data_IF_410529867597
#
_entry.id   IF_410529867597
#
_cell.length_a   1.000
_cell.length_b   1.000
_cell.length_c   1.000
_cell.angle_alpha   90.00
_cell.angle_beta   90.00
_cell.angle_gamma   90.00
#
_symmetry.space_group_name_H-M   'P 1'
#
loop_
_entity.id
_entity.type
_entity.pdbx_description
1 polymer ?
#
# COMPACT_ATOMS: atom_id res chain seq x y z
N UNK A 1 10.01 2.07 7.77
CA UNK A 1 11.08 1.50 7.16
C UNK A 1 11.37 0.37 8.04
N UNK A 2 11.04 -0.48 8.04
CA UNK A 2 11.34 -2.02 8.59
C UNK A 2 13.10 -2.05 9.03
N UNK A 3 13.55 -1.78 10.32
CA UNK A 3 14.66 -1.65 10.99
C UNK A 3 15.64 -2.69 9.69
N UNK A 4 14.99 -3.82 9.70
CA UNK A 4 15.79 -5.31 8.91
C UNK A 4 15.92 -5.27 7.15
N UNK A 5 15.11 -4.48 6.45
CA UNK A 5 15.84 -4.12 5.17
C UNK A 5 16.71 -3.55 4.50
N UNK A 6 17.37 -3.83 3.66
CA UNK A 6 18.56 -2.77 2.87
C UNK A 6 18.08 -1.62 2.82
N UNK A 7 18.39 -0.13 3.01
CA UNK A 7 17.98 0.90 2.52
C UNK A 7 18.59 1.46 1.45
N UNK A 8 18.03 1.20 -0.03
CA UNK A 8 18.47 1.89 -1.36
C UNK A 8 19.25 2.91 -1.23
N UNK A 9 18.74 3.93 -0.85
CA UNK A 9 19.03 4.59 -0.31
C UNK A 9 20.81 5.63 -0.40
N UNK A 10 21.28 4.41 1.11
CA UNK A 10 22.81 4.71 1.70
C UNK A 10 23.45 3.97 0.41
N UNK A 11 22.98 3.06 0.36
CA UNK A 11 23.29 2.22 -0.90
C UNK A 11 24.22 3.15 -2.33
N UNK A 12 23.04 3.84 -2.75
CA UNK A 12 22.97 4.87 -3.46
C UNK A 12 23.87 5.72 -3.16
N UNK A 13 23.94 6.37 -2.26
CA UNK A 13 24.70 7.42 -1.73
C UNK A 13 26.20 7.15 -1.74
N UNK A 14 26.89 5.85 -1.34
CA UNK A 14 28.33 5.55 -1.30
C UNK A 14 28.90 4.96 -2.93
N UNK A 15 27.64 4.83 -3.22
CA UNK A 15 28.15 4.69 -5.21
C UNK A 15 28.53 6.03 -5.47
N UNK A 16 27.67 6.60 -5.14
CA UNK A 16 27.85 8.53 -5.66
C UNK A 16 29.51 9.00 -5.02
N UNK A 17 29.28 8.48 -4.45
CA UNK A 17 30.77 9.26 -3.18
C UNK A 17 32.22 8.20 -3.76
N UNK A 18 32.23 7.23 -4.32
CA UNK A 18 33.10 6.30 -5.19
C UNK A 18 33.34 6.95 -6.05
N UNK A 19 32.48 7.12 -7.28
CA UNK A 19 32.35 7.71 -8.39
C UNK A 19 32.87 9.13 -8.63
N UNK A 20 32.63 9.75 -7.38
CA UNK A 20 33.05 11.27 -7.14
C UNK A 20 34.86 11.23 -6.76
N UNK A 21 35.07 9.85 -6.26
CA UNK A 21 36.62 9.98 -5.80
C UNK A 21 37.17 9.57 -7.05
N UNK A 22 36.99 8.62 -8.00
CA UNK A 22 37.67 8.53 -9.09
C UNK A 22 37.35 9.80 -10.52
N UNK A 23 36.65 10.79 -10.07
CA UNK A 23 36.78 11.43 -10.95
C UNK A 23 37.57 12.90 -10.46
N UNK A 24 37.69 12.92 -8.96
CA UNK A 24 38.85 13.63 -8.65
C UNK A 24 40.23 13.25 -8.64
N UNK A 25 40.44 12.14 -8.56
CA UNK A 25 41.37 11.09 -9.24
C UNK A 25 42.05 11.25 -10.73
N UNK A 26 41.36 11.33 -11.41
CA UNK A 26 41.14 11.58 -13.03
C UNK A 26 41.84 13.23 -13.10
N UNK A 27 40.55 14.13 -12.65
CA UNK A 27 41.20 15.46 -12.64
C UNK A 27 42.33 15.61 -12.26
N UNK A 28 43.04 15.17 -10.74
CA UNK A 28 44.10 15.67 -10.60
C UNK A 28 45.47 15.02 -11.29
N UNK A 29 45.27 13.82 -12.28
CA UNK A 29 46.16 13.24 -12.77
C UNK A 29 45.84 13.58 -14.59
N UNK A 30 45.23 14.41 -14.52
CA UNK A 30 45.30 15.29 -16.03
C UNK A 30 45.75 16.52 -15.61
N UNK A 31 46.02 17.31 -14.46
CA UNK A 31 46.31 18.56 -13.85
C UNK A 31 47.51 18.48 -13.94
N UNK A 32 48.19 16.86 -13.22
CA UNK A 32 49.62 16.43 -13.29
C UNK A 32 50.23 16.38 -14.42
N UNK A 33 49.35 16.19 -15.29
CA UNK A 33 49.85 15.94 -17.02
C UNK A 33 50.39 17.46 -17.75
N UNK A 34 49.35 18.11 -17.42
CA UNK A 34 49.33 19.09 -18.16
C UNK A 34 50.49 19.90 -17.28
N UNK A 35 51.21 19.78 -16.45
CA UNK A 35 51.78 20.20 -15.89
C UNK A 35 53.16 19.88 -15.10
N UNK A 36 54.39 20.30 -16.15
CA UNK A 36 55.96 19.56 -15.80
C UNK A 36 56.66 20.06 -14.87
N UNK A 37 55.34 20.82 -13.95
CA UNK A 37 56.36 21.11 -12.21
C UNK A 37 55.70 19.87 -11.33
N UNK A 38 54.46 19.33 -11.78
CA UNK A 38 53.66 18.60 -10.26
C UNK A 38 53.96 17.69 -10.64
N UNK A 39 54.47 16.73 -9.24
CA UNK A 39 54.31 15.65 -9.10
C UNK A 39 53.52 14.43 -9.08
N UNK A 40 53.37 13.88 -10.30
CA UNK A 40 52.31 13.05 -10.42
C UNK A 40 52.04 11.67 -9.99
N UNK A 41 53.52 11.39 -9.08
CA UNK A 41 53.71 10.22 -8.44
C UNK A 41 52.98 10.39 -6.51
N UNK A 42 53.52 11.66 -6.26
CA UNK A 42 52.95 11.86 -5.11
C UNK A 42 51.57 12.09 -4.51
N UNK A 43 51.22 13.02 -6.27
CA UNK A 43 49.02 13.06 -5.85
C UNK A 43 48.59 11.94 -6.61
N UNK A 44 48.82 11.08 -7.11
CA UNK A 44 48.35 10.11 -7.80
C UNK A 44 48.55 8.86 -6.63
N UNK A 45 49.31 9.24 -5.97
CA UNK A 45 49.27 7.82 -4.59
C UNK A 45 48.50 8.04 -3.47
N UNK A 46 48.08 9.75 -3.18
CA UNK A 46 47.09 10.38 -2.34
C UNK A 46 45.71 9.93 -2.31
N UNK A 47 45.61 10.18 -4.11
CA UNK A 47 43.99 10.51 -4.23
C UNK A 47 43.56 8.59 -4.61
N UNK A 48 45.01 8.06 -4.85
CA UNK A 48 44.63 6.53 -5.41
C UNK A 48 43.75 5.79 -4.09
N UNK A 49 44.43 6.37 -3.34
CA UNK A 49 44.45 5.53 -1.73
C UNK A 49 42.86 6.25 -1.04
N UNK A 50 42.40 7.13 -1.78
CA UNK A 50 41.37 7.91 -1.46
C UNK A 50 40.19 6.50 -2.50
N UNK A 51 40.11 6.61 -3.42
CA UNK A 51 39.40 5.86 -4.46
C UNK A 51 39.87 3.71 -3.80
N UNK A 52 40.46 3.59 -3.27
CA UNK A 52 40.78 2.74 -2.47
C UNK A 52 39.60 2.35 -1.40
N UNK A 53 39.79 3.45 -0.50
CA UNK A 53 39.57 3.63 0.88
C UNK A 53 37.50 3.96 0.75
N UNK A 54 37.40 4.95 -0.71
CA UNK A 54 35.68 4.61 -1.02
C UNK A 54 35.15 3.28 -1.65
N UNK A 55 35.74 2.61 -2.09
CA UNK A 55 35.49 1.11 -3.05
C UNK A 55 35.36 0.35 -1.47
N UNK A 56 36.44 0.37 -0.50
CA UNK A 56 36.04 -0.49 0.17
C UNK A 56 34.82 -0.37 1.59
N UNK A 57 34.51 0.69 1.92
CA UNK A 57 33.51 1.85 2.80
C UNK A 57 32.22 1.41 1.52
N UNK A 58 32.29 1.61 0.18
CA UNK A 58 30.98 1.24 -0.28
C UNK A 58 30.56 -0.31 -0.48
N UNK A 59 31.96 -1.38 -0.97
CA UNK A 59 31.35 -2.52 -0.60
C UNK A 59 30.94 -2.99 1.09
N UNK A 60 31.70 -2.36 1.76
CA UNK A 60 30.96 -2.85 2.86
C UNK A 60 29.41 -2.65 3.49
N UNK A 61 29.30 -1.27 2.63
CA UNK A 61 28.10 -0.45 3.20
C UNK A 61 26.75 -1.87 2.35
N UNK A 62 27.04 -2.31 1.34
CA UNK A 62 26.43 -3.64 1.07
C UNK A 62 26.27 -4.88 2.27
N UNK A 63 26.48 -4.48 3.11
CA UNK A 63 26.84 -5.91 3.84
C UNK A 63 25.92 -5.51 5.30
N UNK A 64 25.59 -4.50 5.11
CA UNK A 64 24.79 -3.68 6.30
C UNK A 64 23.25 -3.56 6.61
N UNK A 65 22.21 -3.63 7.37
CA UNK A 65 21.44 -3.31 7.36
C UNK A 65 20.83 -1.59 7.35
N UNK A 66 19.94 -1.41 7.52
CA UNK A 66 19.62 -0.27 7.57
C UNK A 66 19.51 0.92 8.86
N UNK A 67 19.72 0.11 10.28
CA UNK A 67 20.29 0.89 10.60
C UNK A 67 22.11 1.22 11.53
N UNK A 68 22.56 0.06 11.23
CA UNK A 68 24.04 -0.35 10.82
C UNK A 68 24.55 0.90 9.55
N UNK A 69 23.61 0.75 8.24
CA UNK A 69 24.30 1.81 7.17
C UNK A 69 24.00 3.31 7.47
N UNK A 70 22.78 3.72 8.91
CA UNK A 70 22.66 4.97 9.13
C UNK A 70 24.06 5.26 10.06
N UNK A 71 24.63 4.51 10.80
CA UNK A 71 25.42 4.47 12.07
C UNK A 71 27.19 4.57 10.98
N UNK A 72 27.26 3.75 9.81
CA UNK A 72 28.38 3.93 9.09
C UNK A 72 28.33 4.67 8.03
N UNK A 73 27.13 5.73 7.43
CA UNK A 73 27.80 6.65 6.44
C UNK A 73 28.62 7.86 7.03
N UNK A 74 28.35 8.22 8.30
CA UNK A 74 29.34 9.22 8.68
C UNK A 74 30.91 9.02 8.72
N UNK A 75 31.46 7.58 8.45
CA UNK A 75 32.91 7.21 7.91
C UNK A 75 32.43 7.60 6.41
N UNK A 76 31.76 7.38 5.64
CA UNK A 76 31.83 7.80 4.02
C UNK A 76 31.60 9.03 4.03
N UNK A 77 31.68 9.73 5.05
CA UNK A 77 31.19 11.78 4.40
C UNK A 77 32.72 12.48 5.26
N UNK A 78 33.30 11.37 6.48
CA UNK A 78 34.80 12.14 6.80
C UNK A 78 35.78 11.75 5.42
N UNK A 79 35.66 10.74 4.89
CA UNK A 79 36.61 10.21 3.91
C UNK A 79 36.02 11.18 2.67
N UNK A 80 35.27 12.16 2.28
CA UNK A 80 34.39 12.45 1.21
C UNK A 80 35.08 13.78 1.49
N UNK A 81 34.82 14.27 3.28
CA UNK A 81 35.55 15.50 3.76
C UNK A 81 36.86 15.68 3.82
N UNK A 82 37.84 14.79 3.73
CA UNK A 82 38.77 14.83 3.88
C UNK A 82 39.62 14.51 2.57
N UNK A 83 39.01 13.64 1.62
CA UNK A 83 39.36 13.91 0.12
C UNK A 83 39.26 15.24 -0.31
N UNK A 84 38.32 15.98 -0.13
CA UNK A 84 37.88 17.60 -0.34
C UNK A 84 38.79 18.57 0.14
N UNK A 85 39.48 18.26 1.26
CA UNK A 85 40.54 19.46 1.69
C UNK A 85 41.73 18.99 1.15
N UNK A 86 42.41 17.42 0.86
CA UNK A 86 43.06 17.29 -0.02
C UNK A 86 43.32 17.78 -1.08
N UNK A 87 42.15 17.79 -1.91
CA UNK A 87 41.79 18.27 -3.41
C UNK A 87 42.01 19.79 -3.33
N UNK A 88 41.70 20.67 -2.17
CA UNK A 88 41.85 22.11 -1.77
C UNK A 88 43.01 22.49 -2.19
N UNK A 89 43.64 21.61 -1.13
CA UNK A 89 45.63 20.96 -1.04
C UNK A 89 46.44 21.06 -2.04
N UNK A 90 45.95 20.01 -3.03
CA UNK A 90 46.20 20.06 -3.99
C UNK A 90 46.72 21.52 -5.24
N UNK A 91 44.94 22.06 -4.98
CA UNK A 91 44.78 23.39 -6.23
C UNK A 91 45.98 24.56 -4.96
N UNK A 92 45.72 24.54 -4.40
CA UNK A 92 46.56 25.59 -3.71
C UNK A 92 48.15 25.17 -3.26
N UNK A 93 48.49 24.52 -3.43
CA UNK A 93 49.88 23.95 -3.48
C UNK A 93 50.67 23.85 -4.43
N UNK A 94 49.86 24.28 -5.67
CA UNK A 94 50.57 23.77 -7.18
C UNK A 94 50.18 25.36 -8.32
N UNK A 95 49.42 26.33 -7.19
CA UNK A 95 48.82 27.98 -8.14
C UNK A 95 47.99 27.13 -9.03
N UNK A 96 47.26 26.37 -8.97
CA UNK A 96 45.85 25.90 -9.54
C UNK A 96 44.50 26.58 -9.44
N UNK A 97 44.55 27.49 -8.43
CA UNK A 97 43.05 27.93 -7.72
C UNK A 97 41.99 28.55 -8.18
N UNK A 98 42.73 28.60 -9.46
CA UNK A 98 41.39 29.57 -10.88
C UNK A 98 41.13 28.51 -11.47
N UNK A 99 41.16 27.28 -11.75
CA UNK A 99 40.85 26.53 -12.55
C UNK A 99 39.76 25.19 -12.11
N UNK A 100 39.47 25.36 -10.57
CA UNK A 100 38.53 24.43 -10.75
C UNK A 100 36.99 24.61 -12.06
N UNK A 101 36.08 23.61 -12.24
CA UNK A 101 35.57 23.73 -13.33
C UNK A 101 34.28 23.32 -13.28
N UNK A 102 33.41 24.60 -13.77
CA UNK A 102 31.98 25.16 -13.19
C UNK A 102 31.69 23.92 -13.03
N UNK A 103 31.79 22.48 -13.50
CA UNK A 103 30.84 21.22 -13.00
C UNK A 103 31.06 20.82 -11.21
N UNK A 104 32.19 21.50 -11.07
CA UNK A 104 32.96 20.84 -9.64
C UNK A 104 31.88 21.76 -8.56
N UNK A 105 31.73 23.39 -9.16
CA UNK A 105 31.18 24.01 -8.35
C UNK A 105 29.88 24.02 -8.15
N UNK A 106 29.37 23.18 -9.51
CA UNK A 106 27.68 22.73 -9.77
C UNK A 106 27.22 21.66 -8.89
N UNK A 107 28.09 20.65 -8.99
CA UNK A 107 27.93 19.20 -8.34
C UNK A 107 28.19 19.40 -7.16
N UNK A 108 29.30 20.47 -5.91
CA UNK A 108 29.21 20.72 -5.22
C UNK A 108 27.30 21.72 -4.48
N UNK A 109 26.98 22.83 -5.01
CA UNK A 109 26.21 23.31 -4.89
C UNK A 109 24.40 22.12 -5.01
N UNK A 110 24.56 21.41 -6.03
CA UNK A 110 23.43 20.59 -6.13
C UNK A 110 23.33 19.54 -5.08
N UNK A 111 24.65 18.96 -4.47
CA UNK A 111 24.62 17.53 -3.73
C UNK A 111 24.58 18.71 -2.73
N UNK A 112 25.11 19.33 -2.05
CA UNK A 112 24.23 20.51 -1.06
C UNK A 112 22.78 20.84 -0.73
N UNK A 113 22.11 21.31 -1.70
CA UNK A 113 20.63 21.39 -2.05
C UNK A 113 20.08 20.32 -1.56
N UNK A 114 20.25 19.04 -2.49
CA UNK A 114 19.83 17.69 -2.33
C UNK A 114 20.28 17.17 -1.20
N UNK A 115 20.83 17.20 -0.20
CA UNK A 115 21.35 16.96 0.91
C UNK A 115 20.27 17.03 1.63
N UNK A 116 20.69 18.61 1.79
CA UNK A 116 19.48 19.96 2.66
C UNK A 116 17.98 19.71 2.52
N UNK A 117 17.67 19.31 1.28
CA UNK A 117 16.57 18.97 0.96
C UNK A 117 15.89 18.00 1.02
N UNK A 118 16.17 16.43 0.91
CA UNK A 118 16.34 15.07 1.56
C UNK A 118 16.19 15.19 2.66
N UNK A 119 17.20 15.96 3.80
CA UNK A 119 17.27 16.27 5.31
C UNK A 119 16.35 16.84 5.80
N UNK A 120 15.32 17.73 5.64
CA UNK A 120 14.06 18.50 5.42
C UNK A 120 13.28 17.77 4.99
N UNK A 121 12.96 17.28 4.03
CA UNK A 121 11.72 16.29 3.65
C UNK A 121 11.73 14.87 4.43
N UNK A 122 12.95 14.56 5.09
CA UNK A 122 12.46 13.74 6.01
C UNK A 122 12.64 13.82 7.48
N UNK A 123 12.67 14.96 7.62
CA UNK A 123 12.59 15.66 9.01
C UNK A 123 11.73 15.88 9.70
N UNK A 124 10.72 16.75 8.37
CA UNK A 124 9.17 16.86 8.42
C UNK A 124 8.17 15.09 8.46
N UNK A 125 7.34 15.20 9.53
CA UNK A 125 6.21 13.97 9.52
C UNK A 125 6.14 13.55 8.47
N UNK A 126 6.66 12.33 7.57
CA UNK A 126 6.26 11.94 6.21
C UNK A 126 4.28 11.39 6.64
N UNK A 127 3.84 11.79 5.85
CA UNK A 127 2.67 11.20 5.34
C UNK A 127 2.72 10.15 4.38
N UNK A 128 2.91 9.22 5.16
CA UNK A 128 3.11 7.90 4.36
C UNK A 128 1.37 7.64 3.79
N UNK A 129 1.30 7.54 2.37
CA UNK A 129 0.42 6.89 2.07
C UNK A 129 0.62 5.48 2.00
N UNK A 130 0.50 4.34 3.29
CA UNK A 130 0.27 3.67 3.28
C UNK A 130 -0.66 2.63 1.79
N UNK A 131 0.42 1.45 1.17
CA UNK A 131 -0.66 1.22 -0.07
C UNK A 131 -1.62 0.59 0.66
N UNK A 132 -3.00 0.79 0.09
CA UNK A 132 -4.26 0.63 0.82
C UNK A 132 -3.98 -0.71 1.66
N UNK A 133 -4.86 -0.56 2.56
CA UNK A 133 -5.23 -2.03 3.27
C UNK A 133 -5.60 -3.38 2.57
N UNK A 134 -4.49 -3.92 2.29
CA UNK A 134 -5.03 -5.10 1.41
C UNK A 134 -5.57 -6.46 1.85
N UNK A 135 -7.30 -6.23 1.21
CA UNK A 135 -8.22 -7.03 1.79
C UNK A 135 -9.43 -6.22 1.81
N UNK A 136 -10.31 -5.93 0.91
CA UNK A 136 -11.88 -6.40 1.36
C UNK A 136 -12.35 -7.25 2.10
N UNK A 137 -12.79 -6.84 3.21
CA UNK A 137 -13.28 -8.26 3.85
C UNK A 137 -13.92 -9.26 3.84
N UNK A 138 -13.56 -10.78 3.42
CA UNK A 138 -14.11 -11.54 3.17
C UNK A 138 -15.78 -11.70 3.52
N UNK A 139 -16.65 -11.98 2.62
CA UNK A 139 -18.18 -11.76 2.76
C UNK A 139 -18.70 -13.43 2.69
N UNK A 140 -18.47 -14.53 4.17
CA UNK A 140 -18.98 -15.74 3.80
C UNK A 140 -19.93 -15.56 4.81
N UNK A 141 -21.12 -16.52 5.07
CA UNK A 141 -21.93 -16.53 5.30
C UNK A 141 -21.71 -17.16 7.00
N UNK A 142 -22.02 -15.52 7.97
CA UNK A 142 -22.35 -15.46 8.94
C UNK A 142 -21.44 -14.16 9.30
N UNK A 143 -21.43 -13.38 8.37
CA UNK A 143 -20.65 -11.73 9.12
C UNK A 143 -22.01 -11.23 10.18
N UNK A 144 -20.78 -10.62 11.22
CA UNK A 144 -21.93 -10.18 12.05
C UNK A 144 -21.92 -8.84 12.07
N UNK A 145 -22.48 -8.04 12.47
CA UNK A 145 -22.87 -6.40 12.82
C UNK A 145 -21.18 -5.74 13.07
N UNK A 146 -20.95 -6.80 14.18
CA UNK A 146 -19.16 -6.24 14.77
C UNK A 146 -18.12 -6.30 13.59
N UNK A 147 -17.97 -7.43 13.01
CA UNK A 147 -17.69 -7.07 11.75
C UNK A 147 -17.70 -6.52 10.46
N UNK A 148 -19.25 -6.43 10.31
CA UNK A 148 -19.14 -5.73 9.37
C UNK A 148 -18.76 -3.63 9.92
N UNK A 149 -18.98 -3.72 10.74
CA UNK A 149 -18.56 -2.08 11.33
C UNK A 149 -17.36 -2.09 11.61
N UNK A 150 -16.16 -2.79 11.82
CA UNK A 150 -14.96 -3.25 11.67
C UNK A 150 -14.02 -3.03 10.23
N UNK A 151 -15.20 -3.73 9.20
CA UNK A 151 -14.78 -3.43 8.33
C UNK A 151 -14.87 -1.97 7.73
N UNK A 152 -16.05 -1.32 8.29
CA UNK A 152 -15.86 0.45 7.33
C UNK A 152 -14.99 0.79 8.33
N UNK A 153 -14.64 0.76 9.77
CA UNK A 153 -13.14 1.12 10.37
C UNK A 153 -11.89 0.80 9.94
N UNK A 154 -11.96 -0.64 9.10
CA UNK A 154 -10.89 -0.64 7.96
C UNK A 154 -10.71 -0.16 7.20
N UNK A 155 -11.96 0.72 6.11
CA UNK A 155 -11.85 1.36 5.36
C UNK A 155 -11.43 2.69 5.10
N UNK A 156 -11.46 2.89 6.49
CA UNK A 156 -11.69 4.71 6.86
C UNK A 156 -10.19 4.67 7.55
N UNK A 157 -9.44 3.87 8.36
CA UNK A 157 -8.22 3.67 9.28
C UNK A 157 -7.05 2.88 8.35
N UNK A 158 -7.65 1.98 7.79
CA UNK A 158 -6.81 0.52 7.70
C UNK A 158 -6.41 0.11 8.77
N UNK A 159 -5.83 -0.88 8.80
CA UNK A 159 -5.97 -1.91 9.38
C UNK A 159 -4.84 -1.95 10.38
N UNK A 160 -3.64 -1.10 10.08
CA UNK A 160 -2.53 -0.75 10.94
C UNK A 160 -2.90 0.60 11.40
N UNK A 161 -2.25 1.09 12.86
CA UNK A 161 -2.34 1.99 13.62
C UNK A 161 -0.79 2.11 14.22
N UNK A 162 0.19 3.07 13.37
CA UNK A 162 1.42 2.98 13.93
C UNK A 162 1.75 4.58 15.16
N UNK A 163 1.86 4.24 16.06
CA UNK A 163 1.83 4.94 17.08
C UNK A 163 2.20 6.24 16.72
N UNK A 164 2.13 7.47 16.78
CA UNK A 164 2.25 8.46 16.04
C UNK A 164 1.74 8.94 14.63
N UNK A 165 1.22 8.36 14.06
CA UNK A 165 0.51 8.70 12.49
C UNK A 165 -0.98 8.08 12.42
N UNK A 166 -1.27 9.47 11.58
CA UNK A 166 -3.01 8.86 10.81
C UNK A 166 -2.76 7.65 10.00
N UNK A 167 -3.79 6.89 10.43
CA UNK A 167 -3.54 5.63 9.28
C UNK A 167 -4.52 5.93 8.03
N UNK A 168 -4.72 5.99 6.96
CA UNK A 168 -5.40 6.27 6.00
C UNK A 168 -6.53 4.82 5.44
N UNK A 169 -7.67 4.24 5.03
CA UNK A 169 -7.64 3.35 4.42
C UNK A 169 -7.66 3.67 3.06
N UNK A 170 -8.85 2.63 2.42
CA UNK A 170 -9.37 2.73 1.14
C UNK A 170 -10.12 4.16 0.85
N UNK A 171 -10.58 4.20 1.39
CA UNK A 171 -11.76 5.71 1.75
C UNK A 171 -11.13 6.97 2.03
N UNK A 172 -9.93 6.90 2.69
CA UNK A 172 -8.96 8.07 2.00
C UNK A 172 -9.73 9.02 3.35
N UNK A 173 -10.65 8.90 4.04
CA UNK A 173 -11.81 10.17 4.85
C UNK A 173 -10.41 10.76 6.09
N UNK A 174 -9.77 10.21 6.47
CA UNK A 174 -8.71 10.70 7.65
C UNK A 174 -7.84 11.88 6.88
N UNK A 175 -7.57 11.60 5.70
CA UNK A 175 -6.99 12.95 4.73
C UNK A 175 -7.52 14.58 4.96
N UNK A 176 -9.22 14.52 5.15
CA UNK A 176 -9.94 15.38 5.34
C UNK A 176 -10.36 15.99 6.66
N UNK A 177 -11.41 14.53 7.05
CA UNK A 177 -12.35 14.84 8.43
C UNK A 177 -12.01 14.28 9.59
N UNK A 178 -12.23 15.30 10.66
CA UNK A 178 -11.54 14.53 12.13
C UNK A 178 -12.45 13.80 12.78
N UNK A 179 -12.10 12.98 13.49
CA UNK A 179 -12.85 11.66 14.03
C UNK A 179 -12.76 11.90 15.93
N UNK A 180 -11.94 12.50 16.03
CA UNK A 180 -11.52 12.51 17.85
C UNK A 180 -11.65 14.33 18.17
N UNK A 181 -12.48 14.35 19.32
CA UNK A 181 -12.63 15.81 19.61
C UNK A 181 -10.94 16.24 20.08
N UNK A 182 -10.82 17.47 19.57
CA UNK A 182 -9.58 17.84 20.06
C UNK A 182 -8.45 17.85 18.54
N UNK A 183 -8.84 17.02 17.62
CA UNK A 183 -8.26 17.07 16.28
C UNK A 183 -8.18 18.60 15.09
N UNK A 184 -8.00 19.14 14.46
CA UNK A 184 -8.10 20.08 14.10
C UNK A 184 -7.44 20.21 12.40
N UNK A 185 -7.72 19.47 12.04
CA UNK A 185 -7.31 19.45 10.56
C UNK A 185 -7.92 20.90 9.70
N UNK A 186 -9.27 21.01 10.33
CA UNK A 186 -9.31 22.24 9.70
C UNK A 186 -10.37 22.08 8.45
N UNK A 187 -10.29 21.16 7.47
CA UNK A 187 -10.47 20.99 5.83
C UNK A 187 -11.60 20.78 5.79
N UNK A 188 -12.29 19.72 6.52
CA UNK A 188 -13.70 19.42 6.35
C UNK A 188 -14.61 18.91 7.82
N UNK A 189 -15.88 18.99 7.67
CA UNK A 189 -16.51 18.91 8.53
C UNK A 189 -16.26 17.53 9.37
N UNK A 190 -15.68 18.24 11.18
CA UNK A 190 -16.10 16.36 12.00
C UNK A 190 -16.65 15.43 12.08
N UNK A 191 -16.23 13.93 12.24
CA UNK A 191 -17.12 13.45 12.11
C UNK A 191 -17.38 12.50 13.72
N UNK A 192 -16.60 13.47 14.63
CA UNK A 192 -17.27 12.90 15.76
C UNK A 192 -18.77 13.35 16.47
N UNK A 193 -19.56 12.65 17.00
CA UNK A 193 -21.57 12.69 16.71
C UNK A 193 -21.77 12.89 15.65
N UNK A 194 -21.27 12.29 14.63
CA UNK A 194 -21.94 12.34 13.30
C UNK A 194 -23.43 11.20 13.12
N UNK A 195 -23.16 10.41 13.91
CA UNK A 195 -24.94 9.66 13.99
C UNK A 195 -25.95 10.12 14.50
N UNK A 196 -25.30 11.08 15.64
CA UNK A 196 -26.67 11.73 16.36
C UNK A 196 -26.85 13.23 15.35
N UNK A 197 -26.02 13.77 14.91
CA UNK A 197 -26.18 15.02 14.05
C UNK A 197 -26.63 14.54 13.19
N UNK A 198 -26.76 13.20 12.56
CA UNK A 198 -27.79 12.67 10.93
C UNK A 198 -29.01 12.87 11.25
N UNK A 199 -30.06 12.56 12.57
CA UNK A 199 -30.73 12.95 12.88
C UNK A 199 -31.24 14.02 13.30
N UNK A 200 -30.57 15.30 13.48
CA UNK A 200 -31.09 16.81 13.92
C UNK A 200 -30.75 17.60 11.76
N UNK A 201 -29.60 16.91 11.60
CA UNK A 201 -29.49 17.76 10.32
C UNK A 201 -30.37 17.74 9.49
N UNK A 202 -31.15 16.42 8.94
CA UNK A 202 -32.35 16.02 7.82
C UNK A 202 -33.77 17.11 8.37
N UNK A 203 -33.59 17.99 9.62
CA UNK A 203 -34.89 18.99 9.73
C UNK A 203 -34.16 20.43 9.89
N UNK A 204 -32.76 21.18 9.83
CA UNK A 204 -32.37 22.18 9.23
C UNK A 204 -33.18 22.31 8.36
N UNK A 205 -33.19 23.95 8.34
CA UNK A 205 -33.92 24.79 6.74
C UNK A 205 -32.51 24.49 5.76
N UNK A 206 -31.25 24.86 6.21
CA UNK A 206 -30.26 24.76 4.96
C UNK A 206 -30.32 23.42 4.34
N UNK A 207 -30.81 22.30 5.42
CA UNK A 207 -30.58 20.65 4.49
C UNK A 207 -31.47 20.76 3.23
N UNK A 208 -33.16 21.29 3.91
CA UNK A 208 -34.18 21.37 3.14
C UNK A 208 -33.87 21.89 1.76
N UNK A 209 -33.09 22.95 1.46
CA UNK A 209 -33.15 23.95 0.70
C UNK A 209 -31.90 24.12 -0.33
N UNK A 210 -31.05 24.44 0.39
CA UNK A 210 -29.61 24.73 0.03
C UNK A 210 -28.43 23.75 0.33
N UNK A 211 -27.47 23.21 -0.55
CA UNK A 211 -26.93 24.31 -2.26
C UNK A 211 -27.96 23.74 -3.13
N UNK A 212 -28.76 22.41 -2.73
CA UNK A 212 -30.00 21.54 -3.76
C UNK A 212 -30.89 21.24 -2.61
N UNK A 213 -31.98 21.50 -3.11
CA UNK A 213 -33.22 21.56 -2.36
C UNK A 213 -33.54 20.21 -2.81
N UNK A 214 -34.63 19.95 -1.13
CA UNK A 214 -35.21 17.97 -1.33
C UNK A 214 -36.06 17.84 -2.45
N UNK A 215 -35.96 17.01 -3.00
CA UNK A 215 -36.58 16.55 -4.57
C UNK A 215 -35.77 17.12 -5.67
N UNK A 216 -34.98 17.88 -5.48
CA UNK A 216 -34.02 18.42 -6.78
C UNK A 216 -32.76 17.18 -6.75
N UNK A 217 -33.09 16.91 -8.36
CA UNK A 217 -31.50 16.37 -8.87
C UNK A 217 -30.40 16.95 -8.91
N UNK A 218 -29.01 16.29 -8.22
CA UNK A 218 -27.63 16.80 -8.76
C UNK A 218 -27.46 16.52 -9.83
N UNK A 219 -26.84 17.70 -10.56
CA UNK A 219 -26.09 17.61 -11.78
C UNK A 219 -24.97 16.73 -11.68
N UNK A 220 -24.22 16.69 -10.78
CA UNK A 220 -22.80 15.70 -10.88
C UNK A 220 -22.59 14.38 -10.04
N UNK A 221 -23.64 14.18 -9.12
CA UNK A 221 -23.19 12.94 -8.66
C UNK A 221 -25.08 12.11 -9.40
N UNK A 222 -25.91 12.53 -9.87
CA UNK A 222 -27.37 12.30 -10.68
C UNK A 222 -28.34 11.64 -9.54
N UNK A 223 -28.27 11.92 -8.32
CA UNK A 223 -29.10 11.52 -7.23
C UNK A 223 -30.22 12.85 -6.77
N UNK A 224 -31.25 12.54 -6.48
CA UNK A 224 -32.47 13.40 -5.79
C UNK A 224 -32.36 13.27 -4.63
N UNK A 225 -32.06 15.00 -4.03
CA UNK A 225 -31.76 15.01 -2.57
C UNK A 225 -32.76 14.08 -2.06
N UNK A 226 -33.05 13.87 -0.38
CA UNK A 226 -33.57 13.82 0.71
C UNK A 226 -34.95 12.63 -0.04
N UNK A 227 -34.57 11.91 -1.43
CA UNK A 227 -35.28 10.83 -1.76
C UNK A 227 -34.69 9.56 -1.78
N UNK A 228 -34.61 8.75 -0.90
CA UNK A 228 -34.30 7.37 -0.51
C UNK A 228 -34.43 6.10 -1.50
N UNK A 229 -35.68 6.39 -1.86
CA UNK A 229 -36.13 5.58 -3.33
C UNK A 229 -35.65 6.04 -4.52
N UNK A 230 -34.64 7.19 -4.69
CA UNK A 230 -34.32 7.97 -5.80
C UNK A 230 -32.63 7.51 -5.38
N UNK A 231 -32.21 7.06 -4.76
CA UNK A 231 -30.84 6.60 -4.62
C UNK A 231 -30.40 5.01 -5.94
N UNK A 232 -29.61 4.90 -6.08
CA UNK A 232 -29.67 3.84 -7.09
C UNK A 232 -29.73 2.27 -6.51
N UNK A 233 -30.50 1.56 -6.53
CA UNK A 233 -30.81 0.10 -5.97
C UNK A 233 -29.47 -0.61 -5.42
N UNK A 234 -28.71 -0.16 -6.12
CA UNK A 234 -27.32 -1.41 -5.21
C UNK A 234 -26.88 -0.58 -3.91
N UNK A 235 -27.35 0.81 -3.59
CA UNK A 235 -27.19 1.48 -2.47
C UNK A 235 -28.19 1.75 -1.98
N UNK A 236 -28.93 1.44 -2.41
CA UNK A 236 -30.45 2.28 -1.42
C UNK A 236 -30.77 0.94 0.49
N UNK A 237 -30.96 1.97 0.95
CA UNK A 237 -31.41 1.48 2.40
C UNK A 237 -32.87 0.69 2.44
N UNK A 238 -32.41 -0.51 3.04
CA UNK A 238 -33.71 -1.53 3.13
C UNK A 238 -34.45 -0.75 3.88
N UNK A 239 -35.93 -0.74 4.35
CA UNK A 239 -37.10 -0.76 5.29
C UNK A 239 -38.06 0.34 5.26
N UNK A 240 -38.13 1.31 5.77
CA UNK A 240 -39.44 2.68 5.63
C UNK A 240 -38.91 3.15 4.29
N UNK A 241 -39.22 3.97 3.63
CA UNK A 241 -39.82 4.81 2.41
C UNK A 241 -39.00 6.33 3.51
N UNK A 242 -39.63 5.99 4.16
CA UNK A 242 -39.34 7.53 5.35
C UNK A 242 -37.82 8.13 5.12
N UNK A 243 -37.41 8.90 5.09
CA UNK A 243 -35.83 9.93 5.28
C UNK A 243 -35.48 9.91 6.30
N UNK A 244 -34.53 9.26 6.85
CA UNK A 244 -33.72 9.56 8.03
C UNK A 244 -32.31 9.81 8.14
N UNK A 245 -31.75 9.39 9.22
CA UNK A 245 -29.97 9.67 9.29
C UNK A 245 -29.48 9.16 8.80
N UNK A 246 -29.57 7.53 8.59
CA UNK A 246 -28.62 6.87 8.06
C UNK A 246 -28.75 7.47 6.20
N UNK A 247 -30.16 7.81 5.92
CA UNK A 247 -30.41 8.15 4.26
C UNK A 247 -29.39 9.36 4.12
N UNK A 248 -29.35 10.71 5.43
CA UNK A 248 -27.98 11.91 5.08
C UNK A 248 -26.75 11.34 5.32
N UNK A 249 -26.65 10.22 6.19
CA UNK A 249 -24.69 9.83 5.72
C UNK A 249 -24.82 9.07 4.68
N UNK A 250 -25.98 8.76 3.93
CA UNK A 250 -25.07 7.88 2.67
C UNK A 250 -25.11 8.45 1.62
N UNK A 251 -26.50 9.79 1.64
CA UNK A 251 -26.25 11.06 0.72
C UNK A 251 -25.21 11.57 1.11
N UNK A 252 -24.54 11.96 1.89
CA UNK A 252 -23.35 12.48 1.99
C UNK A 252 -22.39 11.77 1.26
N UNK A 253 -21.76 10.93 1.30
CA UNK A 253 -21.07 9.63 0.30
C UNK A 253 -21.01 9.78 -0.85
N UNK A 254 -22.52 9.78 -1.24
CA UNK A 254 -22.94 9.62 -2.64
C UNK A 254 -23.08 11.02 -3.01
N UNK A 255 -23.39 11.78 -3.03
CA UNK A 255 -23.70 13.32 -2.98
C UNK A 255 -23.00 14.22 -2.18
N UNK A 256 -22.26 14.39 -1.97
CA UNK A 256 -21.59 15.60 -1.03
C UNK A 256 -21.75 16.58 -1.50
N UNK A 257 -22.08 17.12 -2.46
CA UNK A 257 -22.69 18.26 -2.78
C UNK A 257 -24.31 18.53 -2.53
N UNK A 258 -25.08 17.56 -2.53
CA UNK A 258 -26.46 17.48 -2.09
C UNK A 258 -26.40 18.42 -1.13
N UNK A 259 -25.80 18.57 -0.03
CA UNK A 259 -25.62 19.02 1.15
C UNK A 259 -24.10 19.47 1.47
N UNK A 260 -23.65 21.05 1.85
CA UNK A 260 -22.80 21.19 2.04
C UNK A 260 -22.71 21.92 3.93
N UNK A 261 -22.12 21.48 4.62
CA UNK A 261 -22.17 21.90 5.64
C UNK A 261 -21.29 23.61 5.84
N UNK A 262 -21.98 24.26 6.40
CA UNK A 262 -21.61 26.15 6.79
C UNK A 262 -19.78 26.32 6.67
N UNK A 263 -19.59 26.38 6.06
CA UNK A 263 -17.69 27.12 5.91
C UNK A 263 -16.61 25.74 5.68
N UNK A 264 -17.29 25.27 4.95
CA UNK A 264 -16.65 23.69 4.56
C UNK A 264 -16.54 23.22 2.75
N UNK A 265 -17.51 24.26 2.72
CA UNK A 265 -17.83 24.50 0.95
C UNK A 265 -16.93 25.60 -0.18
N UNK A 266 -16.72 24.46 -1.76
CA UNK A 266 -16.28 25.77 -2.24
C UNK A 266 -17.54 26.72 -2.83
N UNK A 267 -17.41 28.26 -3.49
CA UNK A 267 -18.40 28.40 -3.92
C UNK A 267 -19.38 28.90 -2.94
N UNK A 268 -19.11 29.60 -1.41
CA UNK A 268 -20.07 30.20 -0.92
C UNK A 268 -20.79 28.77 -0.38
N UNK A 269 -20.06 27.58 -0.17
CA UNK A 269 -21.09 26.55 0.72
C UNK A 269 -21.86 25.69 -0.24
N UNK A 270 -21.91 25.57 -1.60
CA UNK A 270 -22.43 25.57 -2.97
C UNK A 270 -22.10 24.18 -3.45
N UNK A 271 -20.62 24.34 -3.67
CA UNK A 271 -20.09 22.70 -4.17
C UNK A 271 -18.79 22.22 -2.70
N UNK A 272 -18.96 20.89 -2.45
CA UNK A 272 -18.66 20.18 -1.63
C UNK A 272 -16.83 19.53 -2.50
N UNK A 273 -16.11 20.07 -1.42
CA UNK A 273 -14.63 19.56 -2.02
C UNK A 273 -14.42 18.09 -1.57
N UNK A 274 -15.45 17.27 -1.49
CA UNK A 274 -15.46 16.01 -1.08
C UNK A 274 -15.65 15.11 -1.96
N UNK A 275 -14.60 14.34 -2.84
CA UNK A 275 -15.13 13.33 -3.65
C UNK A 275 -16.21 12.51 -4.00
N UNK A 276 -16.65 11.85 -5.06
CA UNK A 276 -18.17 10.85 -4.96
C UNK A 276 -17.13 9.78 -4.71
N UNK A 277 -16.96 9.03 -3.40
CA UNK A 277 -15.87 7.89 -2.73
C UNK A 277 -16.90 6.73 -3.56
N UNK A 278 -17.49 6.68 -4.16
CA UNK A 278 -18.38 4.98 -5.05
C UNK A 278 -17.41 5.50 -6.77
N UNK A 279 -17.43 6.70 -6.77
CA UNK A 279 -16.48 6.91 -8.12
C UNK A 279 -14.91 6.94 -7.91
N UNK A 280 -14.16 6.19 -9.30
CA UNK A 280 -13.26 6.43 -9.56
C UNK A 280 -12.31 7.73 -8.90
N UNK A 281 -11.62 8.11 -8.12
CA UNK A 281 -10.49 7.31 -7.96
C UNK A 281 -10.52 6.38 -6.60
N UNK A 282 -11.45 6.16 -6.07
CA UNK A 282 -11.21 5.70 -4.62
C UNK A 282 -12.16 4.46 -4.94
N UNK A 283 -13.61 4.63 -5.72
CA UNK A 283 -13.96 3.43 -6.10
C UNK A 283 -14.90 2.17 -4.78
N UNK A 284 -15.29 3.08 -3.61
CA UNK A 284 -15.87 2.22 -2.90
C UNK A 284 -17.22 1.48 -3.23
N UNK A 285 -17.16 -0.08 -3.13
CA UNK A 285 -18.39 -0.88 -3.85
C UNK A 285 -19.33 -0.39 -2.46
N UNK A 286 -20.73 -1.14 -3.50
CA UNK A 286 -21.76 -0.91 -2.57
C UNK A 286 -21.56 -1.53 -0.72
N UNK A 287 -21.18 -2.28 -0.77
CA UNK A 287 -20.79 -3.44 0.57
C UNK A 287 -19.87 -2.16 1.54
N UNK A 288 -18.83 -1.79 0.47
CA UNK A 288 -17.28 -1.16 1.56
C UNK A 288 -18.90 0.36 1.97
N UNK A 289 -19.10 1.16 1.11
CA UNK A 289 -19.83 1.89 1.61
C UNK A 289 -21.15 1.83 2.68
N UNK A 290 -21.58 0.53 2.42
CA UNK A 290 -22.13 0.16 3.71
C UNK A 290 -21.63 -0.19 4.89
N UNK A 291 -20.81 -0.47 4.76
CA UNK A 291 -19.74 -0.64 5.74
C UNK A 291 -19.36 0.38 6.50
N UNK A 292 -18.96 1.19 5.79
CA UNK A 292 -17.94 2.58 6.06
C UNK A 292 -19.46 3.27 6.88
N UNK A 293 -20.89 3.52 6.56
CA UNK A 293 -21.88 4.24 6.77
C UNK A 293 -22.38 3.05 8.70
N UNK A 294 -22.05 1.95 8.73
CA UNK A 294 -22.36 1.14 9.57
C UNK A 294 -21.62 1.66 10.71
N UNK A 295 -20.44 1.46 10.35
CA UNK A 295 -19.09 1.83 11.29
C UNK A 295 -19.42 3.43 11.86
N UNK A 296 -19.75 4.75 10.72
CA UNK A 296 -20.20 5.93 11.33
C UNK A 296 -21.49 6.19 12.22
N UNK A 297 -22.20 4.80 12.10
CA UNK A 297 -23.19 4.56 12.52
C UNK A 297 -22.93 4.48 14.58
N UNK A 298 -22.21 3.77 14.06
CA UNK A 298 -21.50 2.88 15.52
C UNK A 298 -20.36 3.72 16.68
N UNK A 299 -19.71 4.55 15.37
CA UNK A 299 -18.38 5.07 15.84
C UNK A 299 -18.56 5.47 17.59
N UNK A 300 -19.61 6.32 17.93
CA UNK A 300 -19.84 7.23 19.30
C UNK A 300 -20.41 6.16 20.04
N UNK A 301 -20.88 5.15 19.62
CA UNK A 301 -21.34 4.11 21.13
C UNK A 301 -20.94 2.68 20.45
N UNK A 302 -19.53 2.59 20.64
CA UNK A 302 -18.60 1.24 20.14
C UNK A 302 -19.29 0.13 20.76
N UNK A 303 -19.57 -1.14 20.59
CA UNK A 303 -19.90 -2.03 20.89
C UNK A 303 -21.53 -2.36 21.27
N UNK A 304 -22.26 -1.29 20.75
CA UNK A 304 -23.47 -1.15 20.68
C UNK A 304 -24.53 -0.84 19.34
N UNK A 305 -24.22 -2.28 18.37
CA UNK A 305 -24.26 -2.47 17.53
C UNK A 305 -26.05 -2.79 17.08
N UNK A 306 -26.77 -2.96 17.70
CA UNK A 306 -28.02 -2.98 18.08
C UNK A 306 -29.09 -1.95 17.21
N UNK A 307 -28.27 -0.54 16.82
CA UNK A 307 -28.67 0.98 16.87
C UNK A 307 -28.57 0.88 15.15
N UNK A 308 -27.35 -0.08 14.86
CA UNK A 308 -26.91 0.14 13.05
C UNK A 308 -28.24 -0.63 12.31
N UNK A 309 -28.42 0.20 11.53
CA UNK A 309 -29.39 0.09 10.52
C UNK A 309 -28.96 -0.43 8.71
N UNK A 310 -28.02 -0.30 8.90
CA UNK A 310 -27.63 -0.72 7.13
C UNK A 310 -27.28 -2.21 7.59
N UNK A 311 -28.09 -2.82 6.56
CA UNK A 311 -27.92 -4.47 6.25
C UNK A 311 -26.66 -4.87 6.34
N UNK A 312 -26.85 -6.52 6.86
CA UNK A 312 -25.45 -6.79 6.54
C UNK A 312 -25.25 -7.28 5.12
N UNK A 313 -24.28 -7.71 4.22
CA UNK A 313 -24.72 -8.14 2.91
C UNK A 313 -24.91 -9.44 2.69
N UNK A 314 -26.10 -9.73 1.61
CA UNK A 314 -26.27 -11.05 1.28
C UNK A 314 -25.51 -12.04 0.30
N UNK A 315 -25.50 -13.08 -0.04
CA UNK A 315 -24.80 -13.65 -1.05
C UNK A 315 -24.83 -13.33 -2.36
N UNK A 316 -26.15 -12.62 -2.68
CA UNK A 316 -26.61 -11.83 -3.87
C UNK A 316 -25.60 -10.64 -4.08
N UNK A 317 -25.89 -10.11 -3.35
CA UNK A 317 -24.93 -8.83 -3.37
C UNK A 317 -23.57 -8.67 -4.07
N UNK A 318 -22.93 -9.50 -4.27
CA UNK A 318 -21.66 -10.26 -5.12
C UNK A 318 -22.07 -10.15 -6.69
N UNK A 319 -23.07 -10.04 -6.82
CA UNK A 319 -23.33 -10.38 -8.46
C UNK A 319 -23.28 -8.90 -9.52
N UNK A 320 -23.36 -7.94 -8.56
CA UNK A 320 -23.68 -6.63 -9.51
C UNK A 320 -22.20 -6.03 -9.52
N UNK A 321 -21.16 -6.57 -10.31
CA UNK A 321 -20.23 -5.36 -10.20
C UNK A 321 -19.65 -5.36 -12.08
N UNK A 322 -20.02 -4.49 -12.74
CA UNK A 322 -19.79 -4.10 -14.04
C UNK A 322 -18.03 -3.75 -14.05
N UNK A 323 -17.48 -4.18 -14.95
CA UNK A 323 -15.57 -4.07 -14.99
C UNK A 323 -15.95 -2.59 -15.68
N UNK A 324 -14.83 -1.65 -14.86
CA UNK A 324 -13.84 -0.19 -15.67
C UNK A 324 -13.25 -0.71 -17.15
N UNK A 325 -12.48 -0.10 -17.86
CA UNK A 325 -12.37 -0.97 -19.12
C UNK A 325 -10.87 0.00 -18.45
N UNK A 326 -9.89 -0.78 -19.32
CA UNK A 326 -8.65 -0.74 -19.36
C UNK A 326 -7.97 0.56 -19.36
N UNK A 327 -6.90 0.90 -18.62
CA UNK A 327 -5.67 2.17 -19.27
C UNK A 327 -4.60 1.45 -18.33
N UNK A 328 -4.00 0.74 -19.13
CA UNK A 328 -2.49 1.48 -19.54
C UNK A 328 -1.58 1.42 -17.91
N UNK A 329 -1.30 1.14 -17.38
CA UNK A 329 -0.65 1.99 -16.15
C UNK A 329 -0.97 0.61 -14.91
N UNK A 330 0.62 0.16 -14.37
CA UNK A 330 0.75 -1.02 -13.55
C UNK A 330 -0.56 -1.02 -12.46
N UNK A 331 -1.73 -1.88 -12.39
CA UNK A 331 -2.97 -1.91 -11.52
C UNK A 331 -2.04 -2.99 -10.72
N UNK A 332 -2.51 -2.48 -9.33
CA UNK A 332 -2.27 -3.94 -8.24
C UNK A 332 -3.18 -5.07 -8.91
N UNK A 333 -2.47 -6.69 -9.11
CA UNK A 333 -3.06 -7.60 -9.54
C UNK A 333 -4.50 -8.36 -8.73
N UNK A 334 -5.42 -8.17 -8.97
CA UNK A 334 -6.62 -8.20 -8.31
C UNK A 334 -7.66 -9.08 -8.37
N UNK A 335 -7.42 -10.32 -8.38
CA UNK A 335 -8.04 -11.51 -9.03
C UNK A 335 -9.65 -11.52 -8.53
N UNK A 336 -10.80 -10.78 -9.34
CA UNK A 336 -12.25 -10.84 -8.92
C UNK A 336 -12.62 -12.48 -9.18
N UNK A 337 -12.36 -13.30 -9.55
CA UNK A 337 -13.39 -14.50 -9.17
C UNK A 337 -14.27 -14.84 -10.52
N UNK A 338 -13.92 -14.13 -12.29
CA UNK A 338 -14.47 -13.97 -12.81
C UNK A 338 -13.65 -14.67 -14.13
N UNK A 339 -12.47 -14.60 -13.60
CA UNK A 339 -11.90 -15.44 -14.64
C UNK A 339 -12.18 -16.97 -14.16
N UNK A 340 -11.09 -17.83 -15.47
CA UNK A 340 -11.10 -19.61 -15.07
C UNK A 340 -10.43 -19.89 -14.12
N UNK A 341 -10.36 -21.10 -13.17
CA UNK A 341 -8.96 -21.27 -12.31
C UNK A 341 -7.74 -21.50 -12.76
N UNK A 342 -7.54 -21.91 -14.27
CA UNK A 342 -6.51 -21.51 -15.48
C UNK A 342 -5.81 -19.83 -15.46
N UNK A 343 -6.71 -19.35 -15.74
CA UNK A 343 -6.63 -18.05 -16.08
C UNK A 343 -6.27 -16.74 -14.72
N UNK A 344 -6.80 -17.60 -13.13
CA UNK A 344 -6.45 -17.30 -11.58
C UNK A 344 -4.95 -17.40 -11.55
N UNK A 345 -4.67 -18.96 -11.47
CA UNK A 345 -3.79 -19.24 -11.18
C UNK A 345 -2.48 -19.05 -12.13
N UNK A 346 -2.49 -18.37 -13.76
CA UNK A 346 -1.67 -17.95 -14.50
C UNK A 346 -1.44 -16.48 -14.04
N UNK A 347 -2.31 -15.76 -13.68
CA UNK A 347 -2.47 -14.53 -13.15
C UNK A 347 -1.66 -14.13 -11.68
N UNK A 348 -1.89 -15.13 -10.80
CA UNK A 348 -0.99 -15.14 -9.39
C UNK A 348 0.26 -15.47 -9.76
N UNK A 349 0.55 -16.00 -10.47
CA UNK A 349 2.19 -16.43 -11.32
C UNK A 349 2.56 -18.19 -10.27
N UNK A 350 1.48 -18.79 -9.81
CA UNK A 350 1.82 -20.13 -9.08
C UNK A 350 2.81 -21.21 -10.32
N UNK A 351 2.09 -20.72 -11.81
CA UNK A 351 3.11 -22.07 -12.63
C UNK A 351 4.58 -21.60 -12.36
N UNK A 352 5.20 -20.39 -12.00
CA UNK A 352 6.80 -20.33 -11.47
C UNK A 352 7.27 -21.36 -10.64
N UNK A 353 6.79 -21.80 -9.97
CA UNK A 353 7.33 -22.19 -9.02
C UNK A 353 6.70 -23.45 -8.84
N UNK A 354 5.15 -23.75 -8.80
CA UNK A 354 4.90 -25.02 -8.54
C UNK A 354 4.43 -25.68 -10.22
N UNK A 355 4.52 -27.10 -9.86
CA UNK A 355 4.22 -28.19 -11.06
C UNK A 355 2.50 -28.51 -10.49
N UNK A 356 1.58 -27.74 -11.61
CA UNK A 356 -0.03 -28.03 -11.83
C UNK A 356 -0.31 -29.14 -12.09
N UNK A 357 -1.26 -30.10 -11.85
CA UNK A 357 -1.75 -30.58 -12.81
C UNK A 357 -3.01 -30.41 -13.65
N UNK A 358 -3.35 -30.34 -14.77
CA UNK A 358 -4.42 -29.52 -15.41
C UNK A 358 -4.41 -28.36 -15.96
N UNK A 359 -2.84 -27.83 -15.22
CA UNK A 359 -2.90 -26.40 -16.10
C UNK A 359 -1.07 -26.77 -17.03
N UNK A 360 -1.78 -26.37 -18.05
CA UNK A 360 -0.87 -26.31 -19.39
C UNK A 360 0.35 -25.27 -19.01
N UNK A 361 1.55 -26.21 -18.98
CA UNK A 361 3.15 -25.08 -18.49
C UNK A 361 3.30 -25.01 -17.31
N UNK A 362 2.60 -25.30 -16.39
CA UNK A 362 2.78 -24.95 -14.56
C UNK A 362 3.56 -26.86 -14.41
N UNK A 363 5.08 -26.18 -14.71
CA UNK A 363 6.17 -27.08 -14.37
C UNK A 363 7.30 -26.72 -13.33
N UNK A 364 6.93 -25.71 -12.57
CA UNK A 364 7.67 -25.38 -11.60
C UNK A 364 8.18 -26.06 -10.60
N UNK A 365 9.65 -26.15 -10.35
CA UNK A 365 9.88 -26.84 -9.28
C UNK A 365 10.90 -26.13 -8.16
N UNK A 366 10.37 -24.93 -7.66
CA UNK A 366 11.15 -24.00 -7.20
C UNK A 366 9.91 -24.24 -5.57
N UNK A 367 8.49 -24.47 -5.46
CA UNK A 367 7.54 -25.25 -4.70
C UNK A 367 7.40 -26.50 -5.16
N UNK A 368 6.56 -26.90 -3.93
CA UNK A 368 6.14 -28.62 -4.18
C UNK A 368 5.34 -29.06 -5.12
N UNK A 369 5.32 -30.01 -5.61
CA UNK A 369 4.22 -30.40 -6.67
C UNK A 369 2.38 -30.44 -6.17
N UNK A 370 1.34 -29.79 -6.68
CA UNK A 370 0.37 -29.49 -6.51
C UNK A 370 -0.60 -30.93 -6.82
N UNK A 371 -0.19 -31.68 -5.63
CA UNK A 371 -1.46 -33.29 -6.46
C UNK A 371 -2.27 -33.34 -4.33
N UNK A 372 -2.60 -32.25 -4.20
CA UNK A 372 -3.53 -31.59 -3.10
C UNK A 372 -5.06 -33.01 -2.68
N UNK A 373 -5.35 -33.35 -3.77
CA UNK A 373 -6.56 -34.61 -3.76
C UNK A 373 -5.73 -35.56 -2.78
N UNK A 374 -4.63 -35.92 -2.69
CA UNK A 374 -3.58 -37.30 -2.52
C UNK A 374 -2.43 -36.77 -1.38
N UNK A 375 -1.94 -35.32 -1.45
CA UNK A 375 -0.93 -35.03 -0.47
C UNK A 375 -1.34 -34.18 0.86
N UNK A 376 -2.06 -33.67 0.56
CA UNK A 376 -3.04 -32.57 1.76
C UNK A 376 -3.33 -34.07 2.96
N UNK A 377 -4.06 -34.79 2.72
CA UNK A 377 -4.39 -35.59 3.99
C UNK A 377 -3.37 -35.97 4.28
N UNK A 378 -2.31 -36.47 3.65
CA UNK A 378 -0.89 -36.82 4.64
C UNK A 378 -0.38 -35.57 4.99
N UNK A 379 -0.30 -34.31 4.49
CA UNK A 379 0.69 -33.35 4.93
C UNK A 379 0.07 -32.94 6.45
N UNK A 380 -1.24 -32.81 6.77
CA UNK A 380 -2.11 -32.47 8.02
C UNK A 380 -1.99 -33.20 9.00
N UNK A 381 -1.34 -34.69 8.69
CA UNK A 381 -0.80 -35.95 9.90
C UNK A 381 0.62 -35.47 9.94
N UNK A 382 1.21 -35.10 9.15
CA UNK A 382 2.51 -34.66 9.63
C UNK A 382 2.53 -34.41 10.73
N UNK A 383 3.72 -34.22 11.83
CA UNK A 383 4.05 -33.53 13.14
C UNK A 383 4.22 -32.44 13.06
N UNK A 384 4.89 -31.95 11.50
CA UNK A 384 5.31 -30.82 11.81
C UNK A 384 4.48 -29.72 10.96
N UNK A 385 3.01 -30.23 11.04
CA UNK A 385 1.66 -29.05 10.63
C UNK A 385 1.54 -28.71 11.88
N UNK A 386 1.71 -27.29 12.09
CA UNK A 386 0.90 -26.42 12.97
C UNK A 386 0.35 -25.71 12.34
N UNK A 387 -0.95 -25.99 11.36
CA UNK A 387 -2.31 -25.47 10.99
C UNK A 387 -3.39 -26.14 11.47
N UNK A 388 -4.53 -25.75 11.43
CA UNK A 388 -5.54 -26.08 11.59
C UNK A 388 -6.54 -26.63 10.85
N UNK A 389 -6.42 -26.62 9.37
CA UNK A 389 -7.49 -27.34 8.69
C UNK A 389 -7.61 -29.11 8.97
N UNK A 390 -8.88 -29.17 8.48
CA UNK A 390 -9.21 -30.94 8.71
C UNK A 390 -9.60 -31.78 7.85
N UNK A 391 -9.67 -30.65 6.19
CA UNK A 391 -10.36 -31.39 5.23
C UNK A 391 -9.26 -30.86 4.02
N UNK A 392 -8.66 -31.32 2.66
CA UNK A 392 -8.08 -30.74 1.46
C UNK A 392 -7.83 -29.63 1.26
N UNK A 393 -9.45 -29.34 0.82
CA UNK A 393 -10.25 -27.55 0.79
C UNK A 393 -9.35 -26.81 1.83
N UNK A 394 -10.01 -27.15 3.09
CA UNK A 394 -9.06 -25.94 4.03
C UNK A 394 -7.88 -26.12 4.37
N UNK A 395 -6.99 -26.95 4.16
CA UNK A 395 -5.57 -27.10 3.89
C UNK A 395 -4.79 -26.56 2.87
N UNK A 396 -5.78 -26.76 1.49
CA UNK A 396 -5.13 -25.57 0.61
C UNK A 396 -5.55 -24.29 0.83
N UNK A 397 -6.63 -23.87 1.13
CA UNK A 397 -6.75 -22.48 1.60
C UNK A 397 -6.12 -21.84 2.43
N UNK A 398 -5.71 -23.19 3.49
CA UNK A 398 -4.56 -22.04 4.65
C UNK A 398 -3.23 -21.79 3.97
N UNK A 399 -2.92 -23.03 3.46
CA UNK A 399 -1.45 -23.00 2.39
C UNK A 399 -1.51 -21.98 1.54
N UNK A 400 -2.97 -21.62 0.70
CA UNK A 400 -2.81 -20.10 -0.07
C UNK A 400 -2.75 -18.86 1.17
N UNK A 401 -3.45 -18.71 2.18
CA UNK A 401 -3.32 -17.48 3.13
C UNK A 401 -2.55 -17.22 4.18
N UNK A 402 -2.16 -18.34 4.12
CA UNK A 402 -0.99 -18.27 5.42
C UNK A 402 0.13 -19.77 5.20
N UNK A 403 1.22 -19.67 4.09
CA UNK A 403 1.84 -19.72 3.70
C UNK A 403 2.63 -20.69 4.73
N UNK A 404 3.54 -20.06 5.51
CA UNK A 404 4.45 -20.79 6.39
C UNK A 404 4.30 -21.42 7.58
N UNK A 405 2.93 -21.32 7.70
CA UNK A 405 2.11 -22.73 8.36
C UNK A 405 2.78 -23.97 8.00
N UNK A 406 2.54 -24.50 7.44
CA UNK A 406 3.58 -25.76 7.02
C UNK A 406 4.21 -25.41 5.92
N UNK A 407 5.17 -25.50 6.09
CA UNK A 407 6.46 -25.75 5.06
C UNK A 407 6.73 -26.99 4.53
N UNK A 408 5.94 -27.52 3.13
CA UNK A 408 6.23 -28.64 2.84
C UNK A 408 7.72 -29.35 2.49
N UNK A 409 8.04 -30.72 2.84
CA UNK A 409 9.41 -31.83 2.71
C UNK A 409 9.82 -31.30 1.47
N UNK A 410 11.31 -31.31 0.91
CA UNK A 410 11.45 -31.57 -0.52
C UNK A 410 12.04 -33.11 -0.20
N UNK A 411 11.23 -33.95 -0.51
CA UNK A 411 11.68 -35.10 -0.10
C UNK A 411 13.33 -35.99 -1.53
N UNK A 412 12.95 -34.79 -2.30
CA UNK A 412 14.45 -35.21 -3.15
C UNK A 412 15.60 -34.35 -2.93
N UNK A 413 15.58 -33.45 -2.08
CA UNK A 413 17.19 -33.11 -1.28
C UNK A 413 16.77 -33.20 0.27
N UNK A 414 15.66 -33.79 0.61
CA UNK A 414 16.17 -34.12 1.85
C UNK A 414 16.05 -33.08 2.75
N UNK A 415 15.43 -31.60 2.71
CA UNK A 415 15.27 -30.54 3.57
C UNK A 415 13.80 -30.19 3.05
N UNK A 416 13.30 -28.75 3.82
CA UNK A 416 11.96 -28.63 3.64
C UNK A 416 12.30 -27.56 2.40
N UNK A 417 11.51 -27.07 1.87
CA UNK A 417 11.35 -25.57 0.76
C UNK A 417 11.72 -24.27 1.59
N UNK A 418 12.14 -23.68 0.76
CA UNK A 418 12.91 -22.21 1.43
C UNK A 418 11.33 -21.72 1.95
N UNK A 419 11.26 -20.88 3.01
CA UNK A 419 10.21 -20.41 3.45
C UNK A 419 10.58 -19.12 2.82
N UNK A 420 9.01 -18.31 3.01
CA UNK A 420 8.85 -17.49 2.33
C UNK A 420 9.27 -17.23 0.49
N UNK A 421 9.33 -18.50 -0.17
CA UNK A 421 9.36 -18.39 -1.26
C UNK A 421 7.88 -18.15 -1.95
N UNK A 422 7.13 -18.65 -1.06
CA UNK A 422 5.03 -18.38 -1.59
C UNK A 422 5.16 -17.37 -0.93
N UNK A 423 4.84 -16.44 -1.29
CA UNK A 423 4.19 -15.17 -1.26
C UNK A 423 2.52 -15.01 -0.25
N UNK A 424 3.17 -13.98 0.59
CA UNK A 424 2.23 -14.10 1.89
C UNK A 424 1.26 -13.01 1.63
N UNK A 425 0.72 -12.32 0.64
CA UNK A 425 0.09 -11.27 0.06
C UNK A 425 -1.34 -12.54 -0.49
N UNK A 426 -1.57 -13.51 -1.17
CA UNK A 426 -2.15 -13.65 -1.57
C UNK A 426 -3.96 -13.53 -1.16
N UNK A 427 -3.70 -13.48 0.12
CA UNK A 427 -5.00 -13.40 0.71
C UNK A 427 -5.89 -11.91 0.58
N UNK A 428 -4.57 -11.21 -0.24
CA UNK A 428 -4.93 -9.33 -0.35
C UNK A 428 -4.81 -9.47 -2.37
N UNK A 429 -4.58 -10.59 -2.47
CA UNK A 429 -4.86 -10.34 -4.41
C UNK A 429 -5.61 -11.14 -4.83
N UNK A 430 -6.66 -11.68 -3.87
CA UNK A 430 -7.91 -12.76 -4.29
C UNK A 430 -9.00 -12.02 -3.44
N UNK A 431 -10.24 -12.11 -4.02
CA UNK A 431 -11.37 -12.18 -3.66
C UNK A 431 -11.61 -13.23 -2.99
N UNK A 432 -13.09 -13.28 -2.54
CA UNK A 432 -13.16 -14.93 -2.03
C UNK A 432 -13.47 -15.57 -2.51
N UNK A 433 -14.35 -15.14 -3.99
CA UNK A 433 -15.01 -16.41 -5.29
C UNK A 433 -13.58 -16.64 -6.13
N UNK A 434 -12.59 -16.03 -5.93
CA UNK A 434 -11.08 -15.97 -6.80
C UNK A 434 -10.63 -17.50 -6.18
N UNK A 435 -10.53 -17.21 -4.58
CA UNK A 435 -10.07 -18.13 -3.57
C UNK A 435 -10.41 -19.27 -3.71
N UNK A 436 -12.08 -19.17 -3.98
CA UNK A 436 -12.80 -20.37 -3.59
C UNK A 436 -12.34 -21.32 -4.86
N UNK A 437 -12.23 -20.96 -6.15
CA UNK A 437 -12.33 -21.36 -7.76
C UNK A 437 -10.89 -21.65 -7.73
N UNK A 438 -9.75 -21.27 -6.86
CA UNK A 438 -8.61 -22.11 -7.04
C UNK A 438 -8.71 -23.14 -6.50
N UNK A 439 -9.08 -23.59 -4.69
CA UNK A 439 -9.01 -23.84 -3.90
C UNK A 439 -9.93 -25.46 -4.31
N UNK A 440 -10.52 -24.45 -4.70
CA UNK A 440 -11.82 -26.20 -5.37
C UNK A 440 -10.96 -26.50 -6.67
N UNK A 441 -10.51 -25.82 -7.53
CA UNK A 441 -9.51 -26.57 -8.45
C UNK A 441 -8.36 -27.20 -7.80
N UNK A 442 -7.50 -26.65 -6.73
CA UNK A 442 -5.92 -27.26 -6.68
C UNK A 442 -6.76 -28.56 -5.28
N UNK A 443 -7.52 -28.30 -4.55
CA UNK A 443 -8.06 -29.44 -4.19
C UNK A 443 -8.19 -30.58 -4.67
N UNK A 444 -8.86 -30.72 -5.93
CA UNK A 444 -9.13 -31.63 -6.51
C UNK A 444 -7.51 -32.07 -7.47
N UNK A 445 -6.30 -31.66 -7.39
CA UNK A 445 -5.50 -31.75 -8.16
C UNK A 445 -4.97 -32.89 -7.63
N UNK A 446 -4.59 -34.13 -8.75
CA UNK A 446 -3.75 -35.07 -8.20
C UNK A 446 -2.92 -35.42 -9.88
N UNK A 447 -2.20 -36.57 -9.14
CA UNK A 447 -1.22 -37.00 -10.29
C UNK A 447 -1.98 -37.70 -11.79
N UNK A 448 -1.81 -36.95 -13.06
CA UNK A 448 -2.36 -37.35 -14.01
C UNK A 448 -2.49 -38.87 -14.72
N UNK A 449 -3.46 -39.87 -14.54
CA UNK A 449 -3.30 -41.35 -14.99
C UNK A 449 -2.66 -40.39 -16.34
N UNK A 450 -0.97 -41.35 -16.40
CA UNK A 450 -1.05 -41.47 -17.18
C UNK A 450 -1.54 -42.15 -18.81
N UNK A 451 -1.35 -41.15 -19.83
CA UNK A 451 -2.16 -41.13 -21.50
C UNK A 451 -0.94 -41.80 -21.71
#
# INVERSE_FOLDING_TARGET
MLPEQQDILWTFVTIMFTLFSVYVFINVIQNCRARPGVNAQKWGIIFGAFILLSLYQTNHMFDLNQQEQLGYIRWQVLTVFFLLLAWGLFFKGNDVEDQSPPIVRAAFFYSTISILLAGYTNWLPQQRSDPPPKGGAVITGDITMEDFVDMGRVIVFSAKQVAGQKSIGKGQCPLCHTFDPGDNIGRCPNLFGVEERSHTRIKEDRYLNSPIAVGVKDGGSGIVKGKAEEVPEEYRRGGSPDFNGEDYLRESLMCPSCYVVEGYGKEGDTISPMPLIHKPPISLSPVELNAVIAWLQSKDTPGEFAKVTVPLPSGDDAAAEEAPADDGGEAPLFVTGDETPEEIINILGCPLCHTIPGVEGAVGALGPKLHEKTNAPSRMKDARYEGTAKTTKEYVQESILNPSVYIVMNEEEGEPYPDGVMPQDFGSKLSVNALNKLVDFISNTEAGSEG
#
